data_IF_000677193358
#
_entry.id   IF_000677193358
#
_cell.length_a   1.000
_cell.length_b   1.000
_cell.length_c   1.000
_cell.angle_alpha   90.00
_cell.angle_beta   90.00
_cell.angle_gamma   90.00
#
_symmetry.space_group_name_H-M   'P 1'
#
loop_
_entity.id
_entity.type
_entity.pdbx_description
1 polymer ?
#
# COMPACT_ATOMS: atom_id res chain seq x y z
N UNK A 1 -3.95 -13.45 4.17
CA UNK A 1 -5.09 -13.92 3.01
C UNK A 1 -6.44 -13.31 4.29
N UNK A 2 -7.42 -12.94 3.35
CA UNK A 2 -8.96 -12.25 3.76
C UNK A 2 -9.82 -14.06 3.86
N UNK A 3 -10.39 -13.65 5.01
CA UNK A 3 -11.37 -14.57 5.54
C UNK A 3 -11.96 -15.18 4.54
N UNK A 4 -12.34 -14.99 3.83
CA UNK A 4 -13.51 -15.83 2.92
C UNK A 4 -12.61 -16.63 2.16
N UNK A 5 -11.23 -16.28 1.59
CA UNK A 5 -10.06 -17.71 1.16
C UNK A 5 -9.56 -18.25 1.80
N UNK A 6 -9.59 -18.61 3.42
CA UNK A 6 -8.97 -18.72 4.44
C UNK A 6 -10.02 -19.91 4.66
N UNK A 7 -11.68 -19.78 4.51
CA UNK A 7 -12.71 -20.21 4.60
C UNK A 7 -12.62 -21.38 3.45
N UNK A 8 -12.92 -20.50 2.13
CA UNK A 8 -12.54 -21.59 0.70
C UNK A 8 -11.68 -23.05 0.99
N UNK A 9 -10.35 -22.13 1.92
CA UNK A 9 -9.48 -23.63 2.08
C UNK A 9 -9.13 -24.12 2.88
N UNK A 10 -10.38 -23.91 3.74
CA UNK A 10 -10.22 -25.48 5.06
C UNK A 10 -11.50 -25.73 5.03
N UNK A 11 -11.99 -25.33 4.28
CA UNK A 11 -14.06 -25.71 3.95
C UNK A 11 -15.02 -25.25 4.82
N UNK A 12 -14.55 -24.20 5.70
CA UNK A 12 -15.13 -23.36 6.42
C UNK A 12 -16.06 -22.22 6.06
N UNK A 13 -17.25 -21.61 6.47
CA UNK A 13 -18.01 -20.09 6.34
C UNK A 13 -17.00 -19.22 6.99
N UNK A 14 -16.51 -18.29 6.00
CA UNK A 14 -15.41 -16.99 6.57
C UNK A 14 -16.10 -16.97 7.68
N UNK A 15 -17.15 -16.77 7.91
CA UNK A 15 -17.55 -16.40 9.88
C UNK A 15 -17.08 -16.76 10.72
N UNK A 16 -17.22 -18.45 10.39
CA UNK A 16 -16.50 -19.24 11.90
C UNK A 16 -14.74 -19.19 11.40
N UNK A 17 -14.23 -18.63 10.41
CA UNK A 17 -12.54 -18.19 10.17
C UNK A 17 -12.14 -16.74 11.24
N UNK A 18 -13.64 -15.57 10.94
CA UNK A 18 -13.41 -14.52 11.43
C UNK A 18 -13.48 -14.77 13.32
N UNK A 19 -14.73 -15.95 13.95
CA UNK A 19 -14.75 -16.12 14.95
C UNK A 19 -13.41 -16.53 15.54
N UNK A 20 -12.90 -17.58 15.10
CA UNK A 20 -11.55 -18.56 15.79
C UNK A 20 -10.80 -17.32 15.45
N UNK A 21 -10.66 -16.61 14.44
CA UNK A 21 -9.24 -15.44 14.91
C UNK A 21 -9.58 -14.59 15.72
N UNK A 22 -10.89 -13.97 16.00
CA UNK A 22 -10.86 -13.33 17.19
C UNK A 22 -10.97 -13.75 18.65
N UNK A 23 -10.85 -15.29 18.92
CA UNK A 23 -11.03 -15.92 20.13
C UNK A 23 -9.48 -16.08 19.83
N UNK A 24 -8.93 -16.00 18.73
CA UNK A 24 -7.27 -16.31 19.40
C UNK A 24 -6.53 -14.99 19.81
N UNK A 25 -7.20 -13.99 19.50
CA UNK A 25 -6.63 -12.31 19.99
C UNK A 25 -5.87 -11.98 18.37
N UNK A 26 -6.60 -12.46 16.91
CA UNK A 26 -5.57 -11.66 16.30
C UNK A 26 -6.59 -11.00 15.37
N UNK A 27 -6.33 -9.72 15.20
CA UNK A 27 -6.86 -8.74 14.61
C UNK A 27 -6.21 -8.76 13.11
N UNK A 28 -7.12 -7.97 11.90
CA UNK A 28 -6.75 -8.15 10.31
C UNK A 28 -5.85 -6.79 10.31
N UNK A 29 -4.62 -6.83 9.28
CA UNK A 29 -4.03 -5.83 8.83
C UNK A 29 -3.62 -5.60 7.32
N UNK A 30 -3.86 -4.70 7.00
CA UNK A 30 -3.94 -4.45 5.26
C UNK A 30 -2.35 -4.60 5.23
N UNK A 31 -2.13 -5.50 4.06
CA UNK A 31 -0.42 -5.30 3.64
C UNK A 31 -0.05 -4.12 2.77
N UNK A 32 0.69 -3.26 3.53
CA UNK A 32 1.49 -2.38 2.66
C UNK A 32 2.74 -2.58 1.85
N UNK A 33 2.52 -2.60 0.50
CA UNK A 33 3.45 -2.27 -0.16
C UNK A 33 3.91 -1.42 -0.27
N UNK A 34 5.24 -0.43 0.09
CA UNK A 34 5.55 0.02 -0.19
C UNK A 34 7.08 0.40 -0.89
N UNK A 35 7.23 1.40 -1.67
CA UNK A 35 8.40 1.31 -2.42
C UNK A 35 9.88 1.45 -1.92
N UNK A 36 10.86 1.06 -2.14
CA UNK A 36 12.10 1.01 -1.00
C UNK A 36 12.60 2.44 -1.45
N UNK A 37 13.10 3.24 -0.59
CA UNK A 37 13.87 4.34 -0.59
C UNK A 37 14.97 3.77 -0.85
N UNK A 38 15.82 4.01 -1.82
CA UNK A 38 17.44 4.42 -2.35
C UNK A 38 17.74 5.33 -2.06
N UNK A 39 18.80 5.35 -1.49
CA UNK A 39 19.58 6.00 -0.86
C UNK A 39 20.07 7.76 -1.64
N UNK A 40 19.64 8.30 -1.06
CA UNK A 40 19.43 9.84 -2.56
C UNK A 40 17.88 9.74 -3.27
N UNK A 41 17.17 8.95 -3.03
CA UNK A 41 16.09 9.23 -3.37
C UNK A 41 14.96 10.41 -3.04
N UNK A 42 15.31 10.68 -1.95
CA UNK A 42 14.60 11.70 -0.94
C UNK A 42 15.33 12.96 -1.34
N UNK A 43 16.83 13.23 -1.78
CA UNK A 43 16.94 14.10 -2.21
C UNK A 43 16.91 14.36 -3.55
N UNK A 44 16.52 13.29 -4.65
CA UNK A 44 15.98 13.51 -5.71
C UNK A 44 14.76 14.21 -5.87
N UNK A 45 13.79 13.74 -4.77
CA UNK A 45 12.48 14.36 -4.71
C UNK A 45 12.42 15.68 -4.18
N UNK A 46 13.31 15.93 -3.06
CA UNK A 46 13.32 17.81 -2.74
C UNK A 46 13.73 18.27 -3.57
N UNK A 47 14.84 17.79 -4.72
CA UNK A 47 15.06 19.19 -5.66
C UNK A 47 14.13 19.10 -7.06
N UNK A 48 13.34 17.99 -7.30
CA UNK A 48 11.99 18.19 -7.80
C UNK A 48 11.15 18.71 -8.01
N UNK A 49 10.87 18.69 -6.21
CA UNK A 49 9.59 19.86 -5.62
C UNK A 49 9.93 21.01 -5.66
N UNK A 50 11.10 21.55 -5.03
CA UNK A 50 11.83 22.84 -5.02
C UNK A 50 11.92 23.83 -6.69
N UNK A 51 12.15 22.76 -7.30
CA UNK A 51 11.97 23.18 -8.93
C UNK A 51 10.58 23.29 -9.40
N UNK A 52 10.00 22.31 -9.10
CA UNK A 52 8.61 22.35 -9.65
C UNK A 52 7.97 23.98 -8.92
N UNK A 53 7.98 24.14 -7.60
CA UNK A 53 7.55 25.39 -7.04
C UNK A 53 8.55 26.39 -7.74
N UNK A 54 9.16 26.83 -8.14
CA UNK A 54 9.91 27.57 -8.59
C UNK A 54 9.21 27.92 -9.97
N UNK A 55 9.31 26.68 -11.16
CA UNK A 55 8.56 27.12 -12.48
C UNK A 55 7.35 27.28 -12.26
N UNK A 56 6.20 27.05 -10.99
CA UNK A 56 5.08 27.54 -10.59
C UNK A 56 4.40 28.79 -10.24
N UNK A 57 5.58 29.47 -9.90
CA UNK A 57 5.72 30.39 -9.41
C UNK A 57 6.38 31.72 -10.10
N UNK A 58 6.70 31.24 -11.49
CA UNK A 58 7.81 32.21 -11.97
C UNK A 58 6.27 32.33 -13.41
N UNK A 59 5.72 31.23 -13.81
CA UNK A 59 5.16 31.18 -14.80
C UNK A 59 3.72 30.56 -14.70
N UNK A 60 2.39 31.83 -14.18
CA UNK A 60 1.39 31.49 -14.13
C UNK A 60 0.35 29.81 -14.93
N UNK A 61 0.90 30.05 -16.09
CA UNK A 61 0.20 28.67 -16.70
C UNK A 61 1.17 27.69 -16.86
N UNK A 62 2.25 27.20 -16.30
CA UNK A 62 2.58 26.70 -16.04
C UNK A 62 2.62 25.01 -16.06
N UNK A 63 1.48 24.76 -15.00
CA UNK A 63 1.03 23.05 -14.47
C UNK A 63 -0.12 22.99 -15.75
N UNK A 64 -0.71 23.94 -16.54
CA UNK A 64 -2.05 23.91 -17.46
C UNK A 64 -1.25 23.14 -19.00
N UNK A 65 0.25 22.98 -18.96
CA UNK A 65 0.63 23.08 -20.24
C UNK A 65 1.42 21.63 -19.58
N UNK A 66 1.38 21.20 -18.58
CA UNK A 66 1.91 19.58 -18.30
C UNK A 66 0.93 18.64 -18.19
N UNK A 67 1.45 17.56 -19.43
CA UNK A 67 -0.14 16.02 -19.59
C UNK A 67 0.91 15.14 -18.82
N UNK A 68 0.22 14.88 -17.94
CA UNK A 68 0.76 13.59 -17.06
C UNK A 68 0.23 12.37 -17.53
N UNK A 69 1.49 11.35 -18.04
CA UNK A 69 0.80 9.95 -18.71
C UNK A 69 1.68 8.90 -17.74
N UNK A 70 1.06 7.77 -17.94
CA UNK A 70 1.44 6.75 -16.33
C UNK A 70 0.75 5.13 -17.60
N UNK A 71 1.35 4.93 -17.80
CA UNK A 71 0.94 3.29 -17.82
C UNK A 71 0.22 2.00 -16.69
N UNK A 72 -0.89 1.55 -16.96
CA UNK A 72 -0.87 0.26 -16.11
C UNK A 72 -1.46 -0.76 -16.97
N UNK A 73 -1.02 -1.57 -16.55
CA UNK A 73 -1.41 -3.10 -16.66
C UNK A 73 -2.53 -3.30 -16.11
N UNK A 74 -3.37 -4.44 -16.92
CA UNK A 74 -4.95 -4.83 -16.19
C UNK A 74 -4.55 -6.84 -16.74
N UNK A 75 -4.63 -7.59 -15.72
CA UNK A 75 -5.21 -8.70 -16.58
C UNK A 75 -6.51 -9.10 -15.44
N UNK A 76 -6.80 -10.34 -16.51
CA UNK A 76 -7.90 -10.91 -15.90
C UNK A 76 -7.77 -12.47 -15.19
N UNK A 77 -6.62 -12.60 -15.32
CA UNK A 77 -6.05 -13.98 -14.85
C UNK A 77 -5.68 -13.74 -13.18
N UNK A 78 -6.19 -13.22 -12.12
CA UNK A 78 -5.81 -13.76 -10.98
C UNK A 78 -4.88 -12.87 -10.46
N UNK A 79 -4.97 -11.75 -10.61
CA UNK A 79 -4.22 -10.70 -9.75
C UNK A 79 -5.07 -10.67 -8.02
N UNK A 80 -4.57 -11.01 -7.69
CA UNK A 80 -4.60 -11.06 -5.52
C UNK A 80 -5.04 -10.02 -5.51
N UNK A 81 -6.22 -9.82 -5.38
CA UNK A 81 -6.98 -7.73 -5.09
C UNK A 81 -5.89 -7.42 -3.75
N UNK A 82 -5.15 -6.58 -3.95
CA UNK A 82 -4.08 -6.48 -2.85
C UNK A 82 -5.13 -6.19 -1.62
N UNK A 83 -6.14 -5.16 -1.91
CA UNK A 83 -7.12 -4.29 -1.13
C UNK A 83 -7.94 -6.00 -0.03
N UNK A 84 -7.93 -7.04 -0.72
CA UNK A 84 -8.47 -8.53 -0.17
C UNK A 84 -7.36 -9.26 0.34
N UNK A 85 -5.96 -8.63 0.66
CA UNK A 85 -5.20 -9.39 1.35
C UNK A 85 -5.07 -8.69 2.83
N UNK A 86 -4.81 -9.77 3.91
CA UNK A 86 -4.57 -9.08 5.24
C UNK A 86 -3.85 -10.25 5.75
N UNK A 87 -3.10 -9.61 6.97
CA UNK A 87 -2.35 -10.14 7.87
C UNK A 87 -2.75 -10.37 8.93
N UNK A 88 -2.81 -11.47 9.60
CA UNK A 88 -3.55 -11.58 11.26
C UNK A 88 -2.57 -11.93 12.17
N UNK A 89 -2.78 -10.89 12.83
CA UNK A 89 -1.51 -10.57 13.96
C UNK A 89 -2.53 -10.06 15.21
N UNK A 90 -1.44 -10.82 16.20
CA UNK A 90 -2.13 -10.56 17.83
C UNK A 90 -1.53 -8.66 17.98
N UNK A 91 0.11 -8.55 17.46
CA UNK A 91 0.11 -6.86 17.23
C UNK A 91 0.10 -7.01 15.99
N UNK A 92 0.18 -5.36 16.07
CA UNK A 92 0.33 -4.45 14.70
C UNK A 92 1.96 -4.63 14.00
N UNK A 93 2.08 -5.39 13.18
CA UNK A 93 3.30 -5.45 12.32
C UNK A 93 3.94 -4.28 12.06
N UNK A 94 3.30 -2.85 11.97
CA UNK A 94 3.70 -1.51 11.86
C UNK A 94 4.08 -0.89 13.24
N UNK A 95 3.55 -1.52 13.70
CA UNK A 95 4.34 -0.11 15.33
C UNK A 95 5.47 -0.28 15.98
N UNK A 96 6.64 -0.92 14.92
CA UNK A 96 8.17 -0.15 15.04
C UNK A 96 8.59 -0.13 13.53
N UNK A 97 8.13 1.22 13.28
CA UNK A 97 9.36 1.98 12.03
C UNK A 97 10.12 2.50 12.84
N UNK A 98 11.12 1.56 13.00
CA UNK A 98 12.60 2.25 13.66
C UNK A 98 13.20 3.00 12.56
N UNK A 99 13.24 4.42 12.66
CA UNK A 99 14.18 5.18 11.71
C UNK A 99 15.37 4.75 12.22
N UNK A 100 16.52 3.90 11.07
CA UNK A 100 17.64 3.67 11.38
C UNK A 100 18.46 5.14 10.92
N UNK A 101 19.10 6.03 11.73
CA UNK A 101 20.19 6.74 11.56
C UNK A 101 20.47 6.86 10.19
#
# INVERSE_FOLDING_TARGET
MGSRRIGARVGVDHKTVLRNLCEEGLRPYKVQVVHELRSGDRTASLRFCRWMLRKIRRYRHFLKNIVFTDESSFSSTSILNRQNVRIWRRRNPHAMVQRVQ
#
